data_IF_862962423533
#
_entry.id   IF_862962423533
#
_cell.length_a   1.000
_cell.length_b   1.000
_cell.length_c   1.000
_cell.angle_alpha   90.00
_cell.angle_beta   90.00
_cell.angle_gamma   90.00
#
_symmetry.space_group_name_H-M   'P 1'
#
loop_
_entity.id
_entity.type
_entity.pdbx_description
1 polymer ?
#
# COMPACT_ATOMS: atom_id res chain seq x y z
N UNK A 1 15.32 25.07 8.28
CA UNK A 1 14.07 26.13 7.82
C UNK A 1 12.76 25.30 7.54
N UNK A 2 12.03 26.19 8.79
CA UNK A 2 10.83 25.61 9.39
C UNK A 2 9.89 25.97 8.18
N UNK A 3 9.57 24.35 7.48
CA UNK A 3 8.45 24.28 6.50
C UNK A 3 7.04 24.39 7.02
N UNK A 4 6.34 25.52 6.14
CA UNK A 4 5.13 26.21 6.95
C UNK A 4 3.90 25.10 6.46
N UNK A 5 3.72 24.70 7.84
CA UNK A 5 2.10 23.54 7.30
C UNK A 5 1.34 24.21 6.78
N UNK A 6 1.15 24.08 5.20
CA UNK A 6 -0.42 24.77 4.16
C UNK A 6 -1.44 23.69 4.60
N UNK A 7 -1.80 24.45 5.54
CA UNK A 7 -3.20 23.89 6.34
C UNK A 7 -4.34 23.88 4.81
N UNK A 8 -4.36 23.05 4.21
CA UNK A 8 -5.34 22.55 3.05
C UNK A 8 -7.09 22.69 4.01
N UNK A 9 -7.97 23.93 3.86
CA UNK A 9 -9.13 23.91 4.12
C UNK A 9 -10.22 23.02 2.88
N UNK A 10 -10.12 22.17 3.25
CA UNK A 10 -11.18 21.50 2.15
C UNK A 10 -12.48 21.24 2.36
N UNK A 11 -13.18 21.60 2.21
CA UNK A 11 -14.31 21.68 2.17
C UNK A 11 -15.19 20.46 1.28
N UNK A 12 -15.43 19.55 2.43
CA UNK A 12 -16.06 18.52 2.32
C UNK A 12 -17.62 18.92 1.92
N UNK A 13 -18.31 18.55 0.52
CA UNK A 13 -19.33 18.43 -0.16
C UNK A 13 -19.89 16.81 0.61
N UNK A 14 -20.38 17.24 1.89
CA UNK A 14 -21.05 15.90 2.27
C UNK A 14 -22.79 16.30 1.71
N UNK A 15 -23.29 15.27 0.81
CA UNK A 15 -24.52 14.79 0.30
C UNK A 15 -24.69 14.40 1.64
N UNK A 16 -26.29 16.04 2.00
CA UNK A 16 -26.64 15.20 3.34
C UNK A 16 -27.30 14.34 3.03
N UNK A 17 -27.90 12.81 3.35
CA UNK A 17 -28.79 11.55 3.68
C UNK A 17 -29.71 12.52 3.73
N UNK A 18 -31.09 11.99 2.81
CA UNK A 18 -32.14 12.49 3.42
C UNK A 18 -33.13 11.70 4.80
N UNK A 19 -33.62 12.75 5.26
CA UNK A 19 -34.41 12.41 6.53
C UNK A 19 -34.26 11.31 7.00
N UNK A 20 -33.27 10.58 7.80
CA UNK A 20 -32.70 9.29 8.69
C UNK A 20 -33.28 9.42 9.98
N UNK A 21 -34.31 8.13 10.14
CA UNK A 21 -34.77 8.00 11.19
C UNK A 21 -33.11 7.92 12.47
N UNK A 22 -33.25 8.68 13.07
CA UNK A 22 -32.63 8.23 14.73
C UNK A 22 -31.85 7.37 14.62
N UNK A 23 -30.33 7.26 13.64
CA UNK A 23 -29.21 6.19 13.76
C UNK A 23 -29.32 5.33 15.33
N UNK A 24 -29.51 4.55 15.78
CA UNK A 24 -29.10 3.95 17.24
C UNK A 24 -27.54 4.15 17.48
N UNK A 25 -26.91 4.66 18.27
CA UNK A 25 -26.12 5.05 18.43
C UNK A 25 -24.97 4.03 18.99
N UNK A 26 -24.00 2.67 18.63
CA UNK A 26 -23.75 1.72 18.93
C UNK A 26 -23.65 1.46 20.45
N UNK A 27 -23.50 0.78 21.22
CA UNK A 27 -23.17 0.41 22.60
C UNK A 27 -21.62 1.15 22.74
N UNK A 28 -21.47 1.40 23.90
CA UNK A 28 -20.01 1.63 24.49
C UNK A 28 -19.47 0.76 25.52
N UNK A 29 -18.41 0.07 25.02
CA UNK A 29 -17.95 -0.85 26.17
C UNK A 29 -16.21 -0.49 26.08
N UNK A 30 -15.41 -0.75 27.72
CA UNK A 30 -14.56 -1.03 27.90
C UNK A 30 -13.18 -1.52 27.12
N UNK A 31 -13.44 -2.46 26.75
CA UNK A 31 -12.69 -3.88 26.36
C UNK A 31 -13.58 -4.06 24.92
N UNK A 32 -12.68 -4.49 23.71
CA UNK A 32 -13.14 -5.05 22.66
C UNK A 32 -13.75 -7.21 23.10
N UNK A 33 -13.21 -7.61 24.51
CA UNK A 33 -13.82 -8.68 24.65
C UNK A 33 -15.60 -8.57 25.05
N UNK A 34 -15.98 -7.59 25.02
CA UNK A 34 -17.34 -7.27 25.10
C UNK A 34 -18.46 -6.46 24.21
N UNK A 35 -17.40 -6.76 22.82
CA UNK A 35 -18.25 -6.91 21.66
C UNK A 35 -19.37 -7.82 21.64
N UNK A 36 -20.59 -7.86 21.39
CA UNK A 36 -21.48 -9.01 21.21
C UNK A 36 -21.08 -8.98 19.16
N UNK A 37 -21.22 -10.72 19.16
CA UNK A 37 -21.03 -11.38 17.90
C UNK A 37 -22.33 -10.55 17.26
N UNK A 38 -22.48 -10.48 16.34
CA UNK A 38 -23.24 -10.11 15.02
C UNK A 38 -23.44 -8.36 15.41
N UNK A 39 -22.72 -7.55 16.28
CA UNK A 39 -22.73 -6.09 16.54
C UNK A 39 -21.63 -5.31 16.27
N UNK A 40 -22.04 -4.14 15.94
CA UNK A 40 -20.88 -3.06 16.44
C UNK A 40 -20.88 -2.61 17.59
N UNK A 41 -19.89 -1.81 18.22
CA UNK A 41 -19.62 -1.39 18.95
C UNK A 41 -18.47 -0.08 18.93
N UNK A 42 -18.67 0.93 20.13
CA UNK A 42 -17.46 1.92 20.35
C UNK A 42 -16.87 1.58 21.81
N UNK A 43 -15.35 1.42 21.22
CA UNK A 43 -14.45 0.42 22.13
C UNK A 43 -13.79 1.86 22.73
N UNK A 44 -13.86 1.91 24.00
CA UNK A 44 -13.11 2.93 24.82
C UNK A 44 -11.82 2.18 26.11
N UNK A 45 -10.68 1.90 25.45
CA UNK A 45 -9.88 0.75 26.32
C UNK A 45 -9.37 1.90 27.60
N UNK A 46 -9.59 3.34 27.91
CA UNK A 46 -9.16 4.19 28.70
C UNK A 46 -7.63 4.67 28.51
N UNK A 47 -7.07 4.08 28.04
CA UNK A 47 -5.86 4.79 27.52
C UNK A 47 -5.74 4.07 26.11
N UNK A 48 -5.01 4.77 25.13
CA UNK A 48 -4.77 4.70 23.47
C UNK A 48 -6.29 5.20 23.00
N UNK A 49 -6.52 4.63 21.77
CA UNK A 49 -7.34 5.21 20.58
C UNK A 49 -8.50 4.28 20.59
N UNK A 50 -9.42 5.03 20.82
CA UNK A 50 -11.04 4.63 20.82
C UNK A 50 -11.42 4.01 19.26
N UNK A 51 -11.94 3.33 19.41
CA UNK A 51 -12.03 2.62 17.87
C UNK A 51 -14.05 1.62 18.00
N UNK A 52 -14.09 1.80 16.98
CA UNK A 52 -15.59 1.10 16.43
C UNK A 52 -14.97 -0.54 15.72
N UNK A 53 -15.73 -1.34 16.59
CA UNK A 53 -15.55 -3.10 15.69
C UNK A 53 -16.53 -3.30 15.95
N UNK A 54 -16.77 -3.93 14.65
CA UNK A 54 -17.50 -4.93 14.33
C UNK A 54 -17.00 -6.25 14.15
N UNK A 55 -17.51 -6.99 15.11
CA UNK A 55 -17.57 -8.86 15.01
C UNK A 55 -18.99 -9.01 14.05
N UNK A 56 -18.49 -10.28 12.87
CA UNK A 56 -19.85 -10.47 12.00
C UNK A 56 -20.46 -11.69 13.08
N UNK A 57 -21.62 -11.34 12.44
CA UNK A 57 -22.45 -13.33 12.47
C UNK A 57 -22.00 -14.10 12.85
N UNK A 58 -21.20 -14.85 11.58
CA UNK A 58 -20.15 -15.38 11.10
C UNK A 58 -19.86 -16.06 12.18
N UNK A 59 -18.99 -14.84 12.80
CA UNK A 59 -17.72 -15.18 13.62
C UNK A 59 -17.95 -16.74 14.45
N UNK A 60 -16.83 -17.57 14.22
CA UNK A 60 -16.61 -19.10 14.95
C UNK A 60 -15.16 -18.80 15.32
N UNK A 61 -14.90 -18.40 17.09
CA UNK A 61 -13.79 -18.64 17.48
C UNK A 61 -12.75 -19.99 17.13
N UNK A 62 -13.48 -20.93 17.16
CA UNK A 62 -12.78 -22.41 16.35
C UNK A 62 -11.86 -21.72 15.29
N UNK A 63 -12.72 -21.12 14.27
CA UNK A 63 -11.81 -20.81 12.90
C UNK A 63 -11.40 -19.85 12.63
N UNK A 64 -11.79 -19.02 13.53
CA UNK A 64 -11.53 -17.19 13.27
C UNK A 64 -11.85 -16.72 12.21
N UNK A 65 -11.36 -15.54 12.73
CA UNK A 65 -12.12 -14.36 10.85
C UNK A 65 -10.96 -13.79 10.33
N UNK A 66 -10.68 -13.28 9.14
CA UNK A 66 -10.27 -12.20 8.93
C UNK A 66 -10.15 -10.92 9.51
N UNK A 67 -9.57 -10.11 9.56
CA UNK A 67 -9.49 -8.44 10.49
C UNK A 67 -8.90 -7.50 9.81
N UNK A 68 -9.59 -7.21 9.29
CA UNK A 68 -9.64 -5.51 8.42
C UNK A 68 -9.63 -4.41 9.30
N UNK A 69 -9.06 -3.62 9.31
CA UNK A 69 -8.60 -2.29 10.17
C UNK A 69 -8.91 -1.44 9.14
N UNK A 70 -9.64 -0.33 9.39
CA UNK A 70 -9.84 0.59 8.28
C UNK A 70 -9.73 1.88 8.72
N UNK A 71 -8.99 3.19 8.54
CA UNK A 71 -8.51 4.17 8.72
C UNK A 71 -9.23 5.13 8.20
N UNK A 72 -10.16 6.67 9.33
CA UNK A 72 -10.98 7.27 8.12
C UNK A 72 -9.89 8.29 7.62
N UNK A 73 -11.15 9.39 6.40
CA UNK A 73 -10.34 10.40 6.32
C UNK A 73 -10.30 11.46 7.29
N UNK A 74 -9.75 12.53 7.11
CA UNK A 74 -9.62 14.33 7.76
C UNK A 74 -11.11 14.56 7.54
N UNK A 75 -11.29 15.00 9.78
CA UNK A 75 -12.59 15.10 9.88
C UNK A 75 -13.62 13.97 10.03
N UNK A 76 -13.48 12.84 9.80
CA UNK A 76 -14.66 12.05 9.96
C UNK A 76 -14.39 10.96 11.11
N UNK A 77 -14.78 9.90 11.22
CA UNK A 77 -14.85 8.95 12.54
C UNK A 77 -14.93 7.39 11.89
N UNK A 78 -14.54 6.87 12.41
CA UNK A 78 -14.34 5.43 12.23
C UNK A 78 -16.24 4.61 12.02
N UNK A 79 -17.08 5.32 12.68
CA UNK A 79 -18.33 5.18 12.90
C UNK A 79 -19.10 4.76 11.55
N UNK A 80 -18.47 5.90 10.83
CA UNK A 80 -19.06 6.50 9.35
C UNK A 80 -18.52 5.53 7.98
N UNK A 81 -17.28 5.17 8.09
CA UNK A 81 -16.87 4.01 7.86
C UNK A 81 -17.07 2.59 8.10
N UNK A 82 -17.39 2.11 9.43
CA UNK A 82 -18.16 1.04 9.38
C UNK A 82 -19.41 0.85 8.90
N UNK A 83 -20.73 1.96 8.96
CA UNK A 83 -21.64 1.99 8.41
C UNK A 83 -21.68 2.27 6.43
N UNK A 84 -20.48 2.70 6.11
CA UNK A 84 -20.23 2.47 4.96
C UNK A 84 -20.32 1.24 4.20
N UNK A 85 -19.28 0.33 4.99
CA UNK A 85 -18.87 -0.80 4.83
C UNK A 85 -20.26 -1.95 4.87
N UNK A 86 -20.81 -1.44 5.77
CA UNK A 86 -22.70 -2.63 6.05
C UNK A 86 -23.19 -2.07 5.04
N UNK A 87 -23.35 -0.27 4.44
CA UNK A 87 -24.55 -0.09 3.53
C UNK A 87 -23.93 -0.39 2.08
N UNK A 88 -22.50 -0.77 1.50
CA UNK A 88 -22.01 -1.61 0.84
C UNK A 88 -22.29 -3.32 0.34
N UNK A 89 -22.03 -3.85 2.07
CA UNK A 89 -22.11 -4.98 1.92
C UNK A 89 -20.92 -5.38 2.04
N UNK A 90 -19.27 -4.74 2.16
CA UNK A 90 -18.35 -5.29 2.22
C UNK A 90 -17.66 -5.72 3.50
N UNK A 91 -17.02 -6.94 3.44
CA UNK A 91 -16.32 -7.28 4.32
C UNK A 91 -17.16 -8.45 5.59
N UNK A 92 -18.74 -8.42 4.97
CA UNK A 92 -19.46 -8.97 5.86
C UNK A 92 -18.98 -10.20 6.61
N UNK A 93 -18.10 -10.51 6.59
CA UNK A 93 -17.49 -11.93 7.52
C UNK A 93 -16.40 -11.61 7.95
N UNK A 94 -16.23 -10.37 8.32
CA UNK A 94 -14.81 -9.92 8.32
C UNK A 94 -15.26 -9.24 9.84
N UNK A 95 -13.98 -9.71 10.66
CA UNK A 95 -14.23 -8.38 11.97
C UNK A 95 -13.69 -6.85 11.40
N UNK A 96 -14.25 -6.28 11.31
CA UNK A 96 -14.17 -4.52 11.12
C UNK A 96 -13.50 -4.06 12.63
N UNK A 97 -12.79 -3.41 12.20
CA UNK A 97 -11.78 -2.48 13.39
C UNK A 97 -11.84 -0.90 12.58
N UNK A 98 -12.14 -0.24 13.12
CA UNK A 98 -12.50 1.53 12.31
C UNK A 98 -11.56 2.75 13.83
N UNK A 99 -10.46 2.70 13.54
CA UNK A 99 -10.19 3.14 15.04
C UNK A 99 -10.53 5.18 14.88
N UNK A 100 -10.65 5.63 15.37
CA UNK A 100 -10.39 7.17 15.78
C UNK A 100 -9.16 7.63 15.46
N UNK A 101 -9.02 8.95 14.84
CA UNK A 101 -7.90 9.45 15.12
C UNK A 101 -7.97 10.45 16.68
N UNK A 102 -6.30 10.10 17.30
CA UNK A 102 -6.86 10.64 18.39
C UNK A 102 -6.78 12.53 18.77
N UNK A 103 -6.84 13.31 17.51
CA UNK A 103 -6.94 15.07 17.48
C UNK A 103 -8.91 14.73 17.53
N UNK A 104 -9.90 14.58 18.55
CA UNK A 104 -11.20 15.07 18.61
C UNK A 104 -11.60 14.33 19.80
N UNK A 105 -12.63 15.15 20.39
CA UNK A 105 -12.92 14.97 22.24
C UNK A 105 -14.14 13.69 21.79
N UNK A 106 -14.61 14.10 20.56
CA UNK A 106 -16.16 13.46 20.83
C UNK A 106 -16.19 12.45 19.47
N UNK A 107 -15.61 11.31 19.88
CA UNK A 107 -16.07 9.60 18.77
C UNK A 107 -16.58 9.69 17.81
N UNK A 108 -17.81 10.05 17.96
CA UNK A 108 -19.03 10.49 16.97
C UNK A 108 -18.94 11.61 16.12
N UNK A 109 -18.19 12.92 16.42
CA UNK A 109 -17.92 13.80 15.70
C UNK A 109 -16.48 13.74 14.79
N UNK A 110 -15.70 14.99 14.61
CA UNK A 110 -15.05 14.91 13.56
C UNK A 110 -13.49 14.21 14.62
N UNK A 111 -12.86 13.64 13.88
CA UNK A 111 -11.47 13.58 14.42
C UNK A 111 -10.50 13.06 13.25
N UNK A 112 -9.08 13.51 13.62
CA UNK A 112 -7.88 13.34 12.83
C UNK A 112 -7.10 12.45 13.11
N UNK A 113 -6.13 11.44 12.80
CA UNK A 113 -5.17 10.83 12.87
C UNK A 113 -3.58 12.03 13.04
N UNK A 114 -2.84 11.67 13.33
CA UNK A 114 -1.09 12.46 13.43
C UNK A 114 -0.65 11.68 12.57
N UNK A 115 0.74 11.94 11.85
CA UNK A 115 1.63 11.39 11.72
C UNK A 115 2.04 9.99 12.36
N UNK A 116 2.30 10.32 13.85
CA UNK A 116 2.36 9.69 14.51
C UNK A 116 1.52 8.75 15.47
N UNK A 117 0.18 8.24 14.73
CA UNK A 117 -0.88 7.69 15.29
C UNK A 117 -0.18 6.07 14.41
N UNK A 118 0.32 5.93 13.71
CA UNK A 118 0.82 4.69 13.11
C UNK A 118 0.89 3.38 14.60
N UNK A 119 1.61 3.77 16.07
CA UNK A 119 1.89 3.12 16.51
C UNK A 119 0.44 2.91 17.56
N UNK A 120 -0.11 3.75 17.38
CA UNK A 120 -1.88 3.87 18.28
C UNK A 120 -2.59 2.66 17.43
N UNK A 121 -2.40 2.58 16.00
CA UNK A 121 -3.25 1.53 15.27
C UNK A 121 -2.70 0.66 15.15
N UNK A 122 -1.40 -0.09 15.43
CA UNK A 122 -0.80 -1.29 16.17
C UNK A 122 -1.21 -1.64 17.42
N UNK A 123 -1.48 -1.00 18.26
CA UNK A 123 -1.88 -1.29 19.80
C UNK A 123 -3.03 -2.06 19.49
N UNK A 124 -4.29 -0.81 19.05
CA UNK A 124 -5.54 -1.13 18.67
C UNK A 124 -5.52 -2.56 18.14
N UNK A 125 -4.76 -3.00 16.85
CA UNK A 125 -4.92 -3.77 16.40
C UNK A 125 -4.20 -5.09 17.20
N UNK A 126 -3.62 -4.91 17.95
CA UNK A 126 -2.86 -6.08 18.72
C UNK A 126 -4.26 -6.23 20.08
N UNK A 127 -5.07 -5.17 20.43
CA UNK A 127 -5.58 -5.62 21.25
C UNK A 127 -6.90 -6.40 20.43
N UNK A 128 -7.69 -6.15 19.54
CA UNK A 128 -8.14 -6.95 18.83
C UNK A 128 -7.96 -8.25 18.85
N UNK A 129 -6.70 -8.63 17.96
CA UNK A 129 -5.91 -9.97 17.80
C UNK A 129 -5.83 -11.06 18.95
N UNK A 130 -5.89 -10.21 20.14
CA UNK A 130 -5.58 -11.17 21.63
C UNK A 130 -6.85 -11.29 21.86
N UNK A 131 -7.69 -10.41 21.47
CA UNK A 131 -9.29 -10.91 22.10
C UNK A 131 -9.66 -11.88 21.51
N UNK A 132 -10.00 -11.63 19.86
CA UNK A 132 -10.20 -13.06 18.87
C UNK A 132 -9.41 -13.45 18.17
N UNK A 133 -9.92 -14.74 17.69
CA UNK A 133 -9.38 -15.24 16.45
C UNK A 133 -8.95 -14.90 15.18
N UNK A 134 -8.29 -14.50 14.82
CA UNK A 134 -7.71 -13.96 13.48
C UNK A 134 -6.94 -14.55 12.29
N UNK A 135 -7.63 -14.79 11.33
CA UNK A 135 -6.66 -16.07 10.78
C UNK A 135 -5.64 -14.79 9.75
N UNK A 136 -6.16 -13.86 9.52
CA UNK A 136 -5.12 -12.99 8.76
C UNK A 136 -5.28 -11.43 8.65
N UNK A 137 -4.80 -10.30 8.61
CA UNK A 137 -4.39 -8.91 9.17
C UNK A 137 -4.43 -7.93 7.79
N UNK A 138 -5.37 -7.01 7.66
CA UNK A 138 -5.31 -6.19 6.38
C UNK A 138 -5.59 -4.82 6.93
N UNK A 139 -4.75 -3.74 6.49
CA UNK A 139 -5.16 -2.80 6.82
C UNK A 139 -5.48 -1.32 5.44
N UNK A 140 -6.17 -0.69 5.76
CA UNK A 140 -6.86 -0.04 4.17
C UNK A 140 -7.12 1.26 5.21
N UNK A 141 -6.60 2.59 4.57
CA UNK A 141 -7.50 3.83 4.83
C UNK A 141 -7.87 5.08 3.64
N UNK A 142 -8.25 5.72 3.91
CA UNK A 142 -8.75 6.63 2.67
C UNK A 142 -8.40 7.64 2.98
N UNK A 143 -7.31 9.02 2.35
CA UNK A 143 -7.38 10.39 2.20
C UNK A 143 -6.62 10.30 3.28
N UNK A 144 -6.79 10.99 4.14
CA UNK A 144 -5.48 11.01 5.81
C UNK A 144 -5.27 9.65 6.31
N UNK A 145 -6.04 8.65 6.26
CA UNK A 145 -6.18 7.14 6.25
C UNK A 145 -5.35 6.59 5.52
N UNK A 146 -5.78 6.82 4.34
CA UNK A 146 -4.61 6.12 3.39
C UNK A 146 -3.21 6.48 3.24
N UNK A 147 -2.68 7.88 3.60
CA UNK A 147 -1.64 8.49 4.07
C UNK A 147 -1.11 7.54 5.06
N UNK A 148 -1.99 7.84 6.24
CA UNK A 148 -1.27 6.86 7.65
C UNK A 148 -0.93 5.17 7.31
N UNK A 149 -1.73 4.81 6.19
CA UNK A 149 -1.65 3.07 6.04
C UNK A 149 -0.29 2.70 5.78
N UNK A 150 0.50 3.78 5.08
CA UNK A 150 1.56 3.50 4.30
C UNK A 150 2.67 3.25 5.77
N UNK A 151 2.57 4.27 6.68
CA UNK A 151 3.35 4.35 8.20
C UNK A 151 3.00 3.28 8.72
N UNK A 152 1.64 2.58 8.71
CA UNK A 152 1.19 1.49 9.70
C UNK A 152 1.93 0.42 9.49
N UNK A 153 1.86 -0.01 8.01
CA UNK A 153 2.40 -1.44 7.50
C UNK A 153 4.32 -1.09 7.34
N UNK A 154 4.34 -0.21 7.36
CA UNK A 154 5.65 0.01 7.24
C UNK A 154 6.82 0.06 8.49
N UNK A 155 6.04 0.75 9.44
CA UNK A 155 6.58 0.45 10.92
C UNK A 155 6.23 -1.26 11.40
N UNK A 156 5.57 -1.69 11.35
CA UNK A 156 4.62 -2.62 11.76
C UNK A 156 4.45 -3.94 10.75
N UNK A 157 5.30 -4.20 10.34
CA UNK A 157 5.18 -5.29 8.92
C UNK A 157 4.87 -6.54 9.25
N UNK A 158 5.08 -6.95 10.50
CA UNK A 158 4.54 -7.77 10.74
C UNK A 158 2.85 -8.44 12.18
N UNK A 159 2.77 -7.14 11.90
CA UNK A 159 0.79 -6.86 12.08
C UNK A 159 0.13 -7.42 10.96
N UNK A 160 0.51 -6.86 9.62
CA UNK A 160 -0.30 -6.96 8.22
C UNK A 160 0.39 -7.54 7.43
N UNK A 161 -0.55 -8.59 6.55
CA UNK A 161 0.13 -9.24 5.57
C UNK A 161 -0.86 -8.74 4.39
N UNK A 162 -1.46 -7.58 4.19
CA UNK A 162 -2.01 -6.54 3.35
C UNK A 162 -2.13 -5.27 3.39
N UNK A 163 -2.10 -4.37 2.41
CA UNK A 163 -2.72 -3.01 2.74
C UNK A 163 -3.38 -2.67 1.69
N UNK A 164 -4.04 -1.43 1.70
CA UNK A 164 -5.48 -1.10 0.97
C UNK A 164 -5.38 0.63 0.92
N UNK A 165 -4.02 1.04 0.62
CA UNK A 165 -4.37 2.95 0.76
C UNK A 165 -4.98 3.17 -0.19
N UNK A 166 -6.24 4.04 0.25
CA UNK A 166 -6.65 5.01 -0.88
C UNK A 166 -6.54 6.53 -1.14
N UNK A 167 -6.63 7.26 -1.98
CA UNK A 167 -6.34 8.68 -2.36
C UNK A 167 -4.95 9.12 -1.16
N UNK A 168 -3.60 8.57 -0.92
CA UNK A 168 -3.23 9.03 -0.17
C UNK A 168 -1.45 8.62 -0.79
N UNK A 169 -0.91 9.00 -0.15
CA UNK A 169 0.69 8.92 -0.67
C UNK A 169 1.63 8.92 0.53
N UNK A 170 3.35 7.48 0.29
CA UNK A 170 3.76 7.41 0.80
C UNK A 170 4.71 8.71 1.03
N UNK A 171 4.84 9.21 2.14
CA UNK A 171 5.99 10.26 2.37
C UNK A 171 7.10 9.66 2.47
N UNK A 172 8.45 10.67 2.58
CA UNK A 172 9.55 10.13 2.91
C UNK A 172 10.30 9.76 4.22
N UNK A 173 9.43 10.10 4.96
CA UNK A 173 9.53 9.21 6.13
C UNK A 173 9.34 7.57 6.09
N UNK A 174 8.29 7.14 5.15
CA UNK A 174 7.57 6.22 5.11
C UNK A 174 7.98 5.33 3.79
N UNK A 175 9.20 5.97 2.90
CA UNK A 175 9.46 5.29 1.77
C UNK A 175 10.32 4.10 2.12
N UNK A 176 10.70 2.67 1.39
CA UNK A 176 10.87 1.58 1.34
C UNK A 176 12.09 1.95 2.20
N UNK A 177 12.93 2.64 1.37
CA UNK A 177 14.41 2.63 1.22
C UNK A 177 14.82 3.19 2.49
N UNK A 178 14.28 3.56 3.54
CA UNK A 178 14.67 4.44 5.20
C UNK A 178 14.72 3.22 5.78
N UNK A 179 14.44 1.60 5.17
CA UNK A 179 15.10 1.13 5.94
C UNK A 179 15.90 -0.12 5.37
N UNK A 180 16.75 0.14 4.30
CA UNK A 180 17.99 -0.05 3.78
C UNK A 180 19.19 -0.87 4.72
N UNK A 181 18.75 -0.32 5.53
CA UNK A 181 19.91 -0.87 7.02
C UNK A 181 19.57 -1.56 7.69
N UNK A 182 17.75 -2.40 7.53
CA UNK A 182 17.36 -3.25 8.27
C UNK A 182 16.96 -4.70 7.59
N UNK A 183 18.02 -5.29 7.15
CA UNK A 183 17.70 -6.29 5.95
C UNK A 183 16.24 -7.19 6.41
N UNK A 184 16.09 -8.00 7.65
CA UNK A 184 15.34 -8.35 8.15
C UNK A 184 13.80 -7.91 8.38
N UNK A 185 13.74 -6.28 8.21
CA UNK A 185 12.56 -5.49 8.58
C UNK A 185 12.34 -5.55 7.13
N UNK A 186 12.90 -4.82 6.06
CA UNK A 186 12.81 -5.21 4.62
C UNK A 186 12.10 -6.04 4.21
N UNK A 187 13.18 -7.56 4.39
CA UNK A 187 12.50 -8.67 3.76
C UNK A 187 11.05 -8.84 4.25
N UNK A 188 10.78 -8.61 5.34
CA UNK A 188 9.11 -8.52 5.82
C UNK A 188 8.11 -7.53 5.12
N UNK A 189 8.81 -6.27 5.04
CA UNK A 189 8.01 -5.35 4.36
C UNK A 189 7.59 -5.95 3.24
N UNK A 190 8.41 -6.69 2.50
CA UNK A 190 8.33 -6.92 0.48
C UNK A 190 7.30 -8.00 0.85
N UNK A 191 6.89 -8.75 1.93
CA UNK A 191 5.92 -9.57 1.71
C UNK A 191 4.61 -9.47 2.06
N UNK A 192 4.52 -8.05 2.29
CA UNK A 192 3.47 -7.47 2.26
C UNK A 192 2.69 -7.53 1.21
N UNK A 193 1.77 -7.61 0.75
CA UNK A 193 0.77 -7.07 -0.37
C UNK A 193 -0.11 -6.04 -0.38
N UNK A 194 0.52 -5.02 -1.29
CA UNK A 194 -0.49 -3.58 -1.26
C UNK A 194 -0.75 -3.40 -2.60
N UNK A 195 -2.31 -3.16 -2.11
CA UNK A 195 -3.12 -2.71 -3.63
C UNK A 195 -3.38 -1.20 -3.11
N UNK A 196 -2.72 -0.58 -3.52
CA UNK A 196 -2.76 0.92 -4.23
C UNK A 196 -4.29 1.62 -4.95
N UNK A 197 -4.92 2.48 -4.43
CA UNK A 197 -6.05 2.50 -4.73
C UNK A 197 -6.32 4.09 -5.04
N UNK A 198 -6.45 4.53 -6.23
CA UNK A 198 -6.64 6.45 -6.30
C UNK A 198 -7.18 6.19 -7.65
N UNK A 199 -8.42 7.42 -7.99
CA UNK A 199 -9.02 8.03 -8.46
C UNK A 199 -8.09 8.99 -9.29
N UNK A 200 -7.88 8.73 -10.83
CA UNK A 200 -7.33 9.60 -11.50
C UNK A 200 -7.83 10.96 -11.93
N UNK A 201 -8.70 11.82 -11.59
CA UNK A 201 -9.79 12.51 -11.31
C UNK A 201 -9.60 13.17 -10.09
N UNK A 202 -8.89 13.00 -9.13
CA UNK A 202 -9.55 13.07 -7.39
C UNK A 202 -9.33 14.02 -7.59
N UNK A 203 -10.93 15.31 -7.32
CA UNK A 203 -10.06 16.63 -6.73
C UNK A 203 -9.72 16.95 -5.69
N UNK A 204 -8.97 16.41 -4.38
CA UNK A 204 -8.84 16.72 -3.53
C UNK A 204 -7.50 16.09 -3.53
N UNK A 205 -7.56 14.88 -3.41
CA UNK A 205 -5.44 14.74 -3.31
C UNK A 205 -5.43 14.48 -4.75
N UNK A 206 -4.16 14.88 -5.25
CA UNK A 206 -4.20 14.83 -6.84
C UNK A 206 -3.82 13.31 -7.11
N UNK A 207 -3.99 12.75 -8.27
CA UNK A 207 -3.48 11.49 -8.32
C UNK A 207 -1.86 11.29 -8.69
N UNK A 208 -0.88 11.88 -9.37
CA UNK A 208 0.56 12.04 -8.88
C UNK A 208 0.52 11.26 -7.17
N UNK A 209 0.15 11.88 -6.54
CA UNK A 209 0.59 11.44 -5.11
C UNK A 209 0.40 9.76 -4.79
N UNK A 210 -0.72 9.13 -5.43
CA UNK A 210 -1.10 7.59 -5.72
C UNK A 210 -0.16 7.41 -6.47
N UNK A 211 -0.23 7.73 -7.57
CA UNK A 211 0.87 7.10 -8.56
C UNK A 211 2.87 7.21 -8.13
N UNK A 212 2.69 8.27 -7.29
CA UNK A 212 4.39 8.26 -6.77
C UNK A 212 4.02 7.07 -5.77
N UNK A 213 3.34 6.85 -5.09
CA UNK A 213 3.42 6.08 -3.71
C UNK A 213 3.61 4.54 -4.41
N UNK A 214 2.37 4.78 -5.66
CA UNK A 214 2.95 3.11 -6.21
C UNK A 214 4.52 2.91 -6.99
N UNK A 215 4.79 4.01 -7.78
CA UNK A 215 6.14 3.95 -8.14
C UNK A 215 7.33 3.53 -7.07
N UNK A 216 7.01 4.34 -6.45
CA UNK A 216 8.04 4.05 -5.01
C UNK A 216 8.14 2.66 -4.60
N UNK A 217 7.01 2.00 -4.15
CA UNK A 217 7.15 0.49 -4.31
C UNK A 217 7.39 -0.65 -5.48
N UNK A 218 7.01 0.15 -6.44
CA UNK A 218 7.15 -0.91 -7.86
C UNK A 218 9.27 -0.83 -7.56
N UNK A 219 9.40 0.31 -7.90
CA UNK A 219 11.16 0.82 -8.26
C UNK A 219 11.53 0.13 -6.91
N UNK A 220 11.19 -0.49 -5.65
CA UNK A 220 11.93 -1.44 -4.83
C UNK A 220 11.42 -2.89 -5.14
N UNK A 221 11.04 -3.17 -6.24
CA UNK A 221 11.01 -4.49 -6.85
C UNK A 221 9.74 -4.98 -5.92
N UNK A 222 8.64 -4.46 -5.66
CA UNK A 222 7.32 -5.39 -4.74
C UNK A 222 6.76 -5.70 -5.90
N UNK A 223 6.42 -6.99 -5.52
CA UNK A 223 5.52 -8.29 -6.34
C UNK A 223 4.05 -8.37 -6.31
N UNK A 224 4.14 -8.15 -4.76
CA UNK A 224 2.95 -8.33 -4.32
C UNK A 224 2.10 -7.13 -4.43
N UNK A 225 1.70 -5.92 -5.98
CA UNK A 225 1.67 -4.71 -5.28
C UNK A 225 0.52 -4.44 -6.67
N UNK A 226 -0.19 -3.50 -6.71
CA UNK A 226 -1.13 -3.53 -7.78
C UNK A 226 -1.62 -1.71 -7.66
N UNK A 227 -2.12 -1.60 -8.48
CA UNK A 227 -2.41 -0.20 -8.75
C UNK A 227 -4.35 -0.53 -9.34
N UNK A 228 -5.21 0.40 -8.73
CA UNK A 228 -6.01 0.39 -9.29
C UNK A 228 -6.53 1.99 -9.60
N UNK A 229 -6.25 2.43 -10.56
CA UNK A 229 -6.65 3.81 -10.87
C UNK A 229 -7.95 3.93 -11.71
N UNK A 230 -9.14 4.37 -11.58
CA UNK A 230 -10.22 4.31 -12.35
C UNK A 230 -10.32 6.26 -12.71
N UNK A 231 -11.10 6.14 -13.98
CA UNK A 231 -11.40 7.91 -14.26
C UNK A 231 -12.21 8.20 -13.59
N UNK A 232 -12.80 8.30 -12.59
CA UNK A 232 -14.11 8.62 -11.98
C UNK A 232 -13.61 9.57 -11.43
N UNK A 233 -14.06 11.32 -11.16
CA UNK A 233 -13.67 12.56 -10.79
C UNK A 233 -14.13 12.38 -9.19
N UNK A 234 -13.47 11.76 -8.59
CA UNK A 234 -13.75 11.74 -7.00
C UNK A 234 -13.07 11.49 -5.94
N UNK A 235 -13.07 12.30 -4.57
CA UNK A 235 -12.61 11.88 -3.33
C UNK A 235 -13.17 11.04 -2.66
N UNK A 236 -13.76 9.98 -2.57
CA UNK A 236 -14.94 8.84 -2.08
C UNK A 236 -14.54 7.34 -2.10
N UNK A 237 -13.46 7.20 -1.03
CA UNK A 237 -13.16 5.60 -1.13
C UNK A 237 -14.64 4.28 -1.59
N UNK A 238 -15.57 4.89 -1.44
CA UNK A 238 -16.90 4.02 -1.88
C UNK A 238 -16.87 3.98 -3.60
N UNK A 239 -16.09 4.83 -4.55
CA UNK A 239 -15.85 3.94 -5.15
C UNK A 239 -15.30 3.03 -6.20
N UNK A 240 -14.39 2.75 -5.15
CA UNK A 240 -13.64 2.13 -5.12
C UNK A 240 -13.75 0.05 -5.00
N UNK A 241 -13.15 -0.59 -5.77
CA UNK A 241 -14.25 -2.31 -5.49
C UNK A 241 -13.48 -2.84 -4.39
N UNK A 242 -13.42 -2.48 -2.95
CA UNK A 242 -12.81 -2.85 -2.12
C UNK A 242 -12.67 -3.98 -1.79
N UNK A 243 -14.00 -5.40 -1.96
CA UNK A 243 -14.03 -6.73 -2.23
C UNK A 243 -12.85 -7.55 -3.11
N UNK A 244 -13.19 -6.64 -4.59
CA UNK A 244 -12.36 -7.65 -5.02
C UNK A 244 -10.53 -7.34 -4.66
N UNK A 245 -10.62 -5.91 -4.10
CA UNK A 245 -8.95 -5.78 -3.68
C UNK A 245 -8.71 -7.00 -2.30
N UNK A 246 -9.47 -6.86 -1.24
CA UNK A 246 -9.97 -7.76 -0.35
C UNK A 246 -9.42 -9.03 -0.83
N UNK A 247 -10.25 -9.66 -1.95
CA UNK A 247 -10.08 -10.82 -2.65
C UNK A 247 -8.82 -10.68 -3.46
N UNK A 248 -8.10 -10.23 -3.87
CA UNK A 248 -6.73 -9.86 -4.56
C UNK A 248 -5.54 -10.21 -3.29
N UNK A 249 -5.87 -9.37 -1.91
CA UNK A 249 -4.88 -9.62 -1.08
C UNK A 249 -4.77 -11.18 -0.25
N UNK A 250 -6.09 -11.38 -0.32
CA UNK A 250 -6.61 -12.99 -0.17
C UNK A 250 -5.58 -13.84 -0.86
N UNK A 251 -5.46 -13.91 -2.04
CA UNK A 251 -5.14 -14.72 -2.98
C UNK A 251 -3.46 -14.61 -2.54
N UNK A 252 -2.94 -13.25 -2.87
CA UNK A 252 -1.13 -12.86 -2.70
C UNK A 252 -0.97 -13.54 -1.20
N UNK A 253 -2.01 -14.38 -0.18
CA UNK A 253 -1.48 -14.74 0.87
C UNK A 253 -2.14 -16.20 1.16
N UNK A 254 -1.85 -16.63 0.06
CA UNK A 254 -2.76 -18.18 0.25
C UNK A 254 -4.15 -18.68 0.65
N UNK A 255 -4.96 -17.29 0.46
CA UNK A 255 -6.35 -17.24 0.89
C UNK A 255 -7.67 -17.79 -0.18
N UNK A 256 -8.46 -18.39 0.22
CA UNK A 256 -9.22 -18.66 -0.83
C UNK A 256 -8.69 -19.55 -2.24
N UNK A 257 -8.78 -20.84 -2.07
CA UNK A 257 -8.16 -21.60 -3.11
C UNK A 257 -8.65 -21.36 -4.40
N UNK A 258 -10.18 -21.68 -4.05
CA UNK A 258 -11.25 -21.68 -5.59
C UNK A 258 -11.35 -20.31 -6.19
N UNK A 259 -11.10 -19.32 -5.74
CA UNK A 259 -11.31 -18.00 -6.33
C UNK A 259 -9.49 -17.74 -6.83
N UNK A 260 -8.62 -17.75 -5.98
CA UNK A 260 -7.12 -17.93 -6.35
C UNK A 260 -6.86 -18.87 -7.39
N UNK A 261 -7.40 -19.69 -8.31
CA UNK A 261 -7.88 -20.51 -9.22
C UNK A 261 -7.46 -20.21 -10.62
N UNK A 262 -9.10 -19.15 -10.33
CA UNK A 262 -9.53 -18.40 -11.07
C UNK A 262 -8.75 -17.13 -11.56
N UNK A 263 -8.71 -16.66 -10.80
CA UNK A 263 -7.76 -15.25 -10.64
C UNK A 263 -6.03 -15.32 -11.38
N UNK A 264 -5.60 -16.43 -10.77
CA UNK A 264 -4.30 -17.19 -11.43
C UNK A 264 -4.24 -17.51 -13.03
N UNK A 265 -5.57 -17.60 -13.51
CA UNK A 265 -5.78 -17.97 -15.32
C UNK A 265 -5.74 -16.83 -15.51
N UNK A 266 -6.24 -15.92 -15.45
CA UNK A 266 -6.72 -14.29 -15.73
C UNK A 266 -5.26 -13.78 -15.73
N UNK A 267 -4.12 -13.51 -14.70
CA UNK A 267 -3.23 -13.18 -14.52
C UNK A 267 -2.28 -13.91 -15.55
N UNK A 268 -2.21 -14.97 -16.04
CA UNK A 268 -0.93 -15.55 -16.59
C UNK A 268 -1.18 -14.95 -18.17
N UNK A 269 -2.86 -15.14 -18.21
CA UNK A 269 -3.00 -14.42 -19.43
C UNK A 269 -2.72 -12.63 -19.92
N UNK A 270 -2.46 -12.03 -18.85
CA UNK A 270 -2.71 -10.73 -18.77
C UNK A 270 -1.00 -10.36 -18.55
N UNK A 271 -0.18 -11.47 -18.48
CA UNK A 271 1.04 -11.43 -18.02
C UNK A 271 1.87 -10.74 -16.94
N UNK A 272 0.93 -11.13 -15.90
CA UNK A 272 1.32 -10.69 -14.51
C UNK A 272 1.76 -11.22 -13.70
N UNK A 273 3.33 -11.90 -13.90
CA UNK A 273 3.83 -13.57 -13.63
C UNK A 273 4.17 -13.14 -11.80
N UNK A 274 4.42 -11.56 -11.85
CA UNK A 274 4.33 -11.31 -10.46
C UNK A 274 3.27 -11.98 -9.51
N UNK A 275 2.18 -11.58 -10.30
CA UNK A 275 1.15 -12.05 -9.11
C UNK A 275 0.69 -13.42 -9.05
N UNK A 276 0.76 -14.32 -10.32
CA UNK A 276 0.44 -15.53 -10.71
C UNK A 276 1.82 -16.35 -9.22
N UNK A 277 2.94 -16.01 -9.49
CA UNK A 277 4.26 -16.48 -8.37
C UNK A 277 3.54 -16.39 -7.27
N UNK A 278 3.69 -14.95 -7.10
CA UNK A 278 3.77 -14.88 -5.42
C UNK A 278 1.93 -15.91 -5.01
N UNK A 279 1.29 -15.49 -5.90
CA UNK A 279 -0.40 -16.69 -5.22
C UNK A 279 -0.30 -17.79 -5.08
N UNK A 280 0.61 -18.54 -6.24
CA UNK A 280 0.82 -19.49 -6.47
C UNK A 280 1.92 -20.19 -5.66
N UNK A 281 2.70 -19.31 -4.68
CA UNK A 281 3.85 -20.06 -3.97
C UNK A 281 3.00 -19.98 -2.86
N UNK A 282 2.28 -18.74 -2.07
CA UNK A 282 1.15 -19.34 -1.12
C UNK A 282 -0.25 -20.01 -1.28
N UNK A 283 -0.21 -20.91 -2.22
CA UNK A 283 -1.21 -21.64 -2.27
C UNK A 283 -1.12 -23.20 -1.70
N UNK A 284 -1.77 -23.81 -0.93
CA UNK A 284 -1.40 -24.87 -0.50
C UNK A 284 -1.74 -26.15 -1.70
N UNK A 285 -2.51 -25.87 -2.86
CA UNK A 285 -2.60 -27.09 -4.09
C UNK A 285 -2.55 -26.53 -5.15
N UNK A 286 -2.57 -27.31 -6.23
CA UNK A 286 -2.44 -26.60 -7.30
C UNK A 286 -1.45 -25.56 -8.16
N UNK A 287 -0.57 -24.66 -7.09
CA UNK A 287 0.71 -23.83 -7.40
C UNK A 287 1.75 -24.19 -8.22
N UNK A 288 2.06 -25.63 -8.20
CA UNK A 288 3.20 -26.03 -9.09
C UNK A 288 3.70 -25.68 -10.34
N UNK A 289 2.10 -25.67 -11.48
CA UNK A 289 1.72 -25.78 -12.96
C UNK A 289 2.01 -23.99 -12.62
N UNK A 290 1.66 -23.41 -11.72
CA UNK A 290 1.76 -21.68 -12.24
C UNK A 290 3.06 -21.19 -11.87
N UNK A 291 3.89 -21.94 -10.79
CA UNK A 291 5.10 -21.81 -10.53
C UNK A 291 6.24 -21.85 -11.89
N UNK A 292 5.85 -23.09 -12.02
CA UNK A 292 6.61 -23.40 -13.33
C UNK A 292 6.29 -22.38 -14.96
N UNK A 293 4.93 -22.20 -15.06
CA UNK A 293 4.77 -21.24 -15.85
C UNK A 293 5.45 -19.49 -15.70
N UNK A 294 5.45 -19.18 -14.34
CA UNK A 294 6.23 -18.15 -14.64
C UNK A 294 7.35 -17.93 -14.51
N UNK A 295 7.98 -19.50 -14.33
CA UNK A 295 9.47 -19.44 -14.13
C UNK A 295 10.11 -19.88 -16.25
N UNK A 296 9.50 -20.32 -16.76
CA UNK A 296 9.42 -20.62 -17.89
C UNK A 296 9.19 -19.98 -18.64
N UNK A 297 8.59 -18.62 -18.43
CA UNK A 297 8.01 -17.10 -18.80
C UNK A 297 9.35 -15.94 -18.38
N UNK A 298 9.75 -16.02 -17.06
CA UNK A 298 11.22 -15.23 -17.00
C UNK A 298 12.54 -15.67 -17.45
N UNK A 299 12.74 -16.69 -17.52
CA UNK A 299 13.68 -17.79 -18.92
C UNK A 299 13.67 -17.22 -20.22
N UNK A 300 12.55 -17.15 -20.63
CA UNK A 300 12.45 -16.05 -22.36
C UNK A 300 12.84 -14.76 -22.16
N UNK A 301 12.18 -14.08 -21.37
CA UNK A 301 12.46 -12.62 -20.88
C UNK A 301 13.82 -12.52 -20.48
N UNK A 302 14.47 -12.83 -19.79
CA UNK A 302 15.88 -12.96 -18.88
C UNK A 302 17.27 -12.46 -20.29
N UNK A 303 17.41 -12.87 -20.98
CA UNK A 303 18.52 -12.82 -22.06
C UNK A 303 17.85 -11.65 -22.59
N UNK A 304 16.42 -11.12 -23.32
CA UNK A 304 16.34 -10.01 -23.75
C UNK A 304 15.93 -8.85 -23.09
N UNK A 305 16.17 -9.25 -21.69
CA UNK A 305 16.55 -8.06 -20.76
C UNK A 305 18.14 -7.53 -20.45
N UNK A 306 18.88 -8.45 -20.11
CA UNK A 306 20.55 -8.44 -20.39
C UNK A 306 20.70 -7.61 -21.01
N UNK A 307 20.53 -8.23 -23.13
CA UNK A 307 21.10 -7.56 -23.87
C UNK A 307 20.56 -5.74 -23.96
N UNK A 308 19.22 -5.54 -23.36
CA UNK A 308 18.88 -4.26 -23.00
C UNK A 308 19.74 -3.35 -22.14
N UNK A 309 20.24 -3.96 -20.77
CA UNK A 309 20.86 -3.46 -19.94
C UNK A 309 22.68 -2.98 -20.56
N UNK A 310 22.95 -3.25 -22.01
CA UNK A 310 24.32 -3.29 -22.74
C UNK A 310 24.56 -2.07 -23.30
N UNK A 311 22.63 -0.92 -23.49
CA UNK A 311 22.39 -0.30 -23.72
C UNK A 311 22.84 0.97 -23.47
N UNK A 312 22.07 2.26 -23.10
CA UNK A 312 21.81 3.37 -22.82
C UNK A 312 21.15 3.30 -21.22
N UNK A 313 21.76 3.57 -20.30
CA UNK A 313 20.76 3.53 -18.98
C UNK A 313 19.31 4.17 -19.51
N UNK A 314 18.78 5.27 -19.52
CA UNK A 314 18.18 5.89 -19.87
C UNK A 314 16.80 5.03 -20.90
N UNK A 315 17.52 4.16 -21.05
CA UNK A 315 16.25 3.19 -22.19
C UNK A 315 16.05 1.69 -21.86
N UNK A 316 17.12 1.17 -21.07
CA UNK A 316 17.04 0.31 -20.17
C UNK A 316 16.35 -0.08 -18.59
N UNK A 317 16.75 1.44 -17.85
CA UNK A 317 15.97 1.15 -16.70
C UNK A 317 14.49 1.26 -16.51
N UNK A 318 13.69 1.86 -16.93
CA UNK A 318 12.22 1.43 -17.32
C UNK A 318 11.51 0.04 -17.78
N UNK A 319 12.60 -0.31 -18.21
CA UNK A 319 12.33 -2.20 -18.74
C UNK A 319 12.55 -2.73 -17.95
N UNK A 320 13.66 -2.32 -16.96
CA UNK A 320 14.29 -3.29 -15.86
C UNK A 320 13.28 -2.97 -14.27
N UNK A 321 12.92 -1.71 -14.12
CA UNK A 321 12.10 -1.68 -13.09
C UNK A 321 10.35 -2.80 -13.59
N UNK A 322 10.06 -3.05 -14.89
CA UNK A 322 8.93 -3.52 -15.08
C UNK A 322 9.29 -5.23 -15.13
N UNK A 323 10.39 -5.05 -15.77
CA UNK A 323 11.28 -6.87 -15.63
C UNK A 323 11.05 -7.38 -14.52
N UNK A 324 11.44 -6.31 -13.51
CA UNK A 324 11.93 -6.87 -12.05
C UNK A 324 10.62 -6.97 -11.04
N UNK A 325 9.65 -6.05 -11.43
CA UNK A 325 8.05 -5.85 -11.22
C UNK A 325 7.57 -7.67 -11.18
N UNK A 326 7.64 -8.02 -12.42
CA UNK A 326 7.19 -9.15 -13.20
C UNK A 326 8.11 -10.41 -12.75
N UNK A 327 8.98 -10.17 -13.31
CA UNK A 327 9.95 -11.64 -12.47
C UNK A 327 10.65 -11.52 -11.79
N UNK A 328 11.09 -10.69 -10.91
CA UNK A 328 12.48 -10.66 -9.87
C UNK A 328 12.03 -11.68 -8.77
N UNK A 329 11.21 -12.38 -8.36
CA UNK A 329 10.68 -12.98 -7.42
C UNK A 329 11.13 -14.90 -8.21
N UNK A 330 11.42 -14.77 -9.77
CA UNK A 330 11.47 -16.34 -10.31
C UNK A 330 12.89 -16.66 -9.92
N UNK A 331 13.42 -18.06 -9.90
CA UNK A 331 14.53 -18.63 -10.41
C UNK A 331 15.31 -18.17 -10.97
N UNK A 332 15.04 -17.81 -12.21
CA UNK A 332 15.65 -17.74 -13.44
C UNK A 332 16.06 -15.80 -13.57
N UNK A 333 15.04 -15.37 -12.80
CA UNK A 333 15.68 -13.94 -13.41
C UNK A 333 16.49 -13.78 -11.48
N UNK A 334 16.35 -14.82 -10.93
CA UNK A 334 17.37 -14.26 -9.56
C UNK A 334 19.04 -13.81 -9.71
N UNK A 335 19.42 -14.45 -10.87
CA UNK A 335 21.09 -13.79 -11.08
C UNK A 335 20.92 -12.63 -11.60
N UNK A 336 20.11 -12.32 -12.52
CA UNK A 336 20.42 -10.31 -12.66
C UNK A 336 19.91 -9.78 -11.74
N UNK A 337 18.84 -9.87 -10.42
CA UNK A 337 18.22 -9.14 -9.74
C UNK A 337 19.21 -9.18 -8.87
N UNK A 338 20.46 -10.02 -8.44
CA UNK A 338 21.35 -10.24 -7.58
C UNK A 338 22.39 -9.36 -7.73
N UNK A 339 22.70 -9.26 -9.31
CA UNK A 339 23.80 -8.80 -10.09
C UNK A 339 23.35 -6.99 -9.51
N UNK A 340 22.32 -6.56 -10.05
CA UNK A 340 21.76 -5.15 -9.79
C UNK A 340 22.03 -4.75 -8.65
N UNK A 341 20.92 -5.60 -7.69
CA UNK A 341 21.55 -4.56 -6.32
C UNK A 341 22.64 -4.45 -5.77
N UNK A 342 23.49 -5.59 -6.04
CA UNK A 342 24.70 -5.34 -6.12
C UNK A 342 25.26 -4.53 -6.86
N UNK A 343 25.45 -4.09 -7.67
CA UNK A 343 25.40 -3.08 -8.14
C UNK A 343 24.82 -1.23 -7.83
N UNK A 344 23.92 -1.55 -7.80
CA UNK A 344 22.83 -0.86 -6.69
C UNK A 344 23.63 -0.44 -5.56
N UNK A 345 24.29 -1.13 -4.50
CA UNK A 345 25.15 -0.71 -3.74
C UNK A 345 26.07 -0.01 -3.68
N UNK A 346 27.07 -0.37 -4.61
CA UNK A 346 28.03 -0.12 -5.26
C UNK A 346 27.73 1.35 -5.33
N UNK A 347 26.91 1.95 -5.76
CA UNK A 347 26.24 3.16 -6.48
C UNK A 347 25.61 4.27 -5.93
N UNK A 348 25.49 3.96 -4.60
CA UNK A 348 24.46 4.38 -3.95
C UNK A 348 25.02 5.53 -3.74
N UNK A 349 26.04 6.08 -2.82
CA UNK A 349 26.97 7.03 -2.79
C UNK A 349 26.79 8.17 -3.77
N UNK A 350 27.58 7.75 -4.87
CA UNK A 350 28.04 8.41 -5.79
C UNK A 350 26.52 9.26 -6.79
N UNK A 351 25.20 7.96 -6.68
CA UNK A 351 24.10 8.46 -7.26
C UNK A 351 23.43 9.92 -6.00
N UNK A 352 23.29 9.32 -4.85
CA UNK A 352 23.15 10.27 -3.57
C UNK A 352 23.41 11.52 -4.03
N UNK A 353 24.81 11.56 -3.59
CA UNK A 353 26.05 13.13 -4.14
C UNK A 353 25.17 13.47 -5.73
N UNK A 354 25.51 13.18 -6.14
CA UNK A 354 25.33 13.74 -8.18
C UNK A 354 23.55 14.26 -7.73
N UNK A 355 22.66 13.61 -7.37
CA UNK A 355 21.43 14.04 -7.48
C UNK A 355 21.20 15.18 -6.57
N UNK A 356 21.79 15.52 -5.29
CA UNK A 356 21.85 16.15 -4.27
C UNK A 356 22.09 17.73 -4.66
N UNK A 357 23.40 17.21 -5.42
CA UNK A 357 24.01 18.64 -6.53
C UNK A 357 22.79 19.10 -7.59
N UNK A 358 22.19 18.35 -8.34
CA UNK A 358 21.14 18.24 -9.52
C UNK A 358 20.22 18.85 -8.66
N UNK A 359 19.91 18.34 -7.40
CA UNK A 359 18.09 19.14 -6.81
C UNK A 359 18.38 20.71 -6.18
N UNK A 360 20.31 21.01 -5.89
CA UNK A 360 20.29 21.91 -5.64
C UNK A 360 20.06 23.42 -6.46
N UNK A 361 20.92 22.70 -7.66
CA UNK A 361 20.97 23.39 -8.59
C UNK A 361 18.91 23.93 -9.37
N UNK A 362 18.25 22.92 -9.24
CA UNK A 362 16.83 23.22 -9.29
C UNK A 362 16.25 24.18 -8.62
N UNK A 363 16.68 23.86 -7.21
CA UNK A 363 15.57 25.32 -6.38
C UNK A 363 16.85 26.50 -6.56
N UNK A 364 18.07 26.80 -7.40
CA UNK A 364 18.48 28.14 -7.85
C UNK A 364 18.23 28.47 -8.94
N UNK A 365 17.25 27.67 -9.52
CA UNK A 365 16.60 27.67 -10.96
C UNK A 365 17.94 27.39 -11.96
N UNK A 366 18.74 26.98 -11.75
CA UNK A 366 19.81 26.48 -12.54
C UNK A 366 19.39 25.20 -13.50
N UNK A 367 18.49 25.04 -14.15
CA UNK A 367 17.87 24.04 -14.77
C UNK A 367 19.08 23.50 -16.20
N UNK A 368 19.90 23.85 -16.75
CA UNK A 368 21.11 23.39 -17.42
C UNK A 368 21.61 22.88 -17.09
N UNK A 369 22.89 23.34 -15.91
CA UNK A 369 23.11 22.56 -15.10
C UNK A 369 22.70 22.08 -14.67
N UNK A 370 21.72 21.67 -13.38
CA UNK A 370 21.06 20.36 -13.36
C UNK A 370 20.53 19.29 -13.92
N UNK A 371 20.51 19.82 -15.63
CA UNK A 371 20.02 18.82 -16.54
C UNK A 371 21.64 17.82 -17.05
N UNK A 372 22.81 18.37 -16.76
CA UNK A 372 24.08 18.05 -16.95
C UNK A 372 24.19 17.28 -15.67
N UNK A 373 23.58 17.40 -14.53
CA UNK A 373 24.33 16.42 -13.16
C UNK A 373 23.29 15.35 -13.27
N UNK A 374 22.03 15.66 -13.49
CA UNK A 374 21.31 14.45 -13.92
C UNK A 374 21.94 13.08 -15.06
N UNK A 375 22.32 13.96 -16.25
CA UNK A 375 22.88 13.27 -17.37
C UNK A 375 24.21 12.84 -16.76
N UNK A 376 24.83 13.13 -16.01
CA UNK A 376 25.94 12.70 -14.61
C UNK A 376 26.08 11.42 -13.88
N UNK A 377 24.46 11.40 -13.37
CA UNK A 377 23.78 10.10 -12.63
C UNK A 377 23.95 8.94 -13.68
N UNK A 378 22.80 8.82 -14.82
CA UNK A 378 23.00 8.08 -15.42
C UNK A 378 24.78 7.51 -16.45
N UNK A 379 25.60 8.24 -16.08
CA UNK A 379 26.86 7.73 -16.44
C UNK A 379 27.35 6.96 -15.15
N UNK A 380 27.86 7.77 -13.90
CA UNK A 380 28.42 7.38 -12.95
C UNK A 380 27.57 6.30 -12.28
N UNK A 381 26.33 6.51 -11.97
CA UNK A 381 25.42 5.68 -10.73
C UNK A 381 23.81 5.42 -11.52
N UNK A 382 24.11 4.57 -12.94
CA UNK A 382 22.89 4.10 -13.59
C UNK A 382 21.94 3.35 -12.69
N UNK A 383 22.50 2.60 -11.72
CA UNK A 383 22.14 1.50 -11.22
C UNK A 383 21.51 2.03 -9.71
N UNK A 384 22.04 2.82 -9.58
CA UNK A 384 21.26 4.20 -7.85
C UNK A 384 19.84 3.45 -8.01
N UNK A 385 18.99 4.19 -7.07
CA UNK A 385 17.91 4.98 -6.91
C UNK A 385 17.75 5.56 -7.50
N UNK A 386 18.46 7.04 -7.63
CA UNK A 386 18.48 8.32 -8.12
C UNK A 386 19.12 7.71 -9.97
N UNK A 387 19.47 7.27 -9.86
CA UNK A 387 19.66 6.87 -11.73
C UNK A 387 18.35 6.90 -12.24
N UNK A 388 17.36 5.62 -11.91
CA UNK A 388 16.40 5.54 -12.23
C UNK A 388 15.04 7.26 -12.39
N UNK A 389 14.90 8.27 -10.88
CA UNK A 389 14.93 9.01 -11.16
C UNK A 389 15.43 10.52 -12.08
N UNK A 390 16.64 10.32 -12.23
CA UNK A 390 17.30 11.01 -13.56
C UNK A 390 17.02 10.71 -14.80
N UNK A 391 16.73 9.22 -15.15
CA UNK A 391 15.97 8.76 -16.30
C UNK A 391 14.53 9.24 -16.51
N UNK A 392 13.49 9.51 -15.37
CA UNK A 392 12.22 9.68 -15.36
C UNK A 392 12.82 11.31 -15.30
N UNK A 393 12.97 12.31 -14.91
CA UNK A 393 13.66 13.42 -15.10
C UNK A 393 13.85 14.69 -16.29
N UNK A 394 14.71 13.14 -17.15
CA UNK A 394 15.51 13.27 -18.05
C UNK A 394 14.40 13.30 -19.56
N UNK A 395 13.20 12.54 -19.02
CA UNK A 395 12.45 12.09 -20.16
C UNK A 395 11.47 13.38 -20.07
N UNK A 396 11.07 13.79 -19.08
CA UNK A 396 9.74 14.81 -18.27
C UNK A 396 10.36 16.62 -18.87
N UNK A 397 11.91 16.60 -18.79
CA UNK A 397 12.52 17.93 -19.33
C UNK A 397 12.75 18.08 -20.83
N UNK A 398 11.88 17.71 -21.89
CA UNK A 398 12.04 17.41 -23.24
C UNK A 398 11.42 18.74 -23.99
#
# INVERSE_FOLDING_TARGET
MRLAAVALLVASLVVAPSAAAKEEKPAEVDSPAKVKIGQTALVKPGKGMNYFLRVPKAYDAKNGARLVVFLHGSNMNGLSYVRSFEAKHWAEDDILCCPNGEQGSDPFGSNNFTFDSAPLVADVTDQVKKTFKTTISYVGGHSQGGFLTYSVILLNPDLFQGALPMSGDCWSQNEPNLWEDKPDVAKKQHEIAIAVLHSKNDPVVKFEQGQHAYDVFRDEGWQKLRFFAPERAAHMFMVFPVDEMLDWLDAMNGRSEEKTSKLLEKWAKDGEWGWVLAAAKASKSGGAKWVKQAEDAATKAAPAMTDAMKGKPADWIPKWIEFWRVYGGTDAAKPLVDDYLKKRAEQRDAGQRLFNEAFGLIRADKRPDAKTRLEQILVDAPYSYEGYYAAKWLADWK
#
